data_IF_237918285971
#
_entry.id   IF_237918285971
#
_cell.length_a   1.000
_cell.length_b   1.000
_cell.length_c   1.000
_cell.angle_alpha   90.00
_cell.angle_beta   90.00
_cell.angle_gamma   90.00
#
_symmetry.space_group_name_H-M   'P 1'
#
loop_
_entity.id
_entity.type
_entity.pdbx_description
1 polymer ?
#
# COMPACT_ATOMS: atom_id res chain seq x y z
N UNK A 1 -4.05 -16.55 -14.23
CA UNK A 1 -5.43 -15.88 -13.04
C UNK A 1 -4.01 -14.70 -12.56
N UNK A 2 -5.10 -13.53 -12.40
CA UNK A 2 -5.19 -12.37 -12.18
C UNK A 2 -5.19 -12.92 -10.46
N UNK A 3 -3.98 -12.46 -10.18
CA UNK A 3 -3.60 -12.48 -8.51
C UNK A 3 -4.75 -11.43 -8.26
N UNK A 4 -5.80 -11.51 -7.21
CA UNK A 4 -6.51 -10.61 -7.01
C UNK A 4 -6.44 -9.88 -6.14
N UNK A 5 -5.75 -8.36 -5.44
CA UNK A 5 -4.76 -8.26 -4.64
C UNK A 5 -5.37 -8.07 -3.13
N UNK A 6 -4.69 -9.11 -2.34
CA UNK A 6 -5.43 -9.43 -1.42
C UNK A 6 -5.30 -7.87 -0.32
N UNK A 7 -6.41 -7.40 0.54
CA UNK A 7 -6.00 -6.08 1.41
C UNK A 7 -5.97 -7.12 2.92
N UNK A 8 -4.75 -5.99 3.13
CA UNK A 8 -4.05 -6.69 4.47
C UNK A 8 -5.33 -6.21 5.35
N UNK A 9 -5.34 -7.44 6.26
CA UNK A 9 -6.46 -6.90 8.10
C UNK A 9 -5.52 -5.95 8.61
N UNK A 10 -4.09 -5.95 8.59
CA UNK A 10 -3.47 -5.39 9.92
C UNK A 10 -1.92 -5.03 8.90
N UNK A 11 -0.77 -4.00 9.47
CA UNK A 11 0.00 -3.82 9.28
C UNK A 11 0.89 -5.16 9.66
N UNK A 12 2.24 -5.26 8.58
CA UNK A 12 2.90 -5.84 8.19
C UNK A 12 3.70 -6.78 10.00
N UNK A 13 3.77 -7.74 10.36
CA UNK A 13 4.24 -8.19 11.24
C UNK A 13 5.65 -9.37 10.84
N UNK A 14 6.46 -9.27 11.64
CA UNK A 14 7.42 -10.81 11.05
C UNK A 14 7.37 -12.27 11.64
N UNK A 15 7.00 -13.25 10.97
CA UNK A 15 6.79 -14.43 10.96
C UNK A 15 7.93 -15.12 11.50
N UNK A 16 8.08 -16.10 12.06
CA UNK A 16 8.95 -17.44 13.01
C UNK A 16 10.75 -17.69 12.54
N UNK A 17 10.42 -17.30 10.92
CA UNK A 17 11.24 -17.18 10.15
C UNK A 17 11.84 -15.53 9.56
N UNK A 18 11.37 -14.87 10.14
CA UNK A 18 12.23 -13.27 10.49
C UNK A 18 11.28 -12.81 9.11
N UNK A 19 10.00 -13.52 8.10
CA UNK A 19 10.02 -13.11 7.03
C UNK A 19 8.75 -11.64 7.85
N UNK A 20 8.64 -10.35 6.79
CA UNK A 20 8.00 -9.70 6.69
C UNK A 20 6.40 -9.87 6.19
N UNK A 21 5.60 -10.15 7.16
CA UNK A 21 4.16 -10.95 6.49
C UNK A 21 2.86 -10.01 7.20
N UNK A 22 1.61 -9.85 6.49
CA UNK A 22 0.66 -9.48 6.60
C UNK A 22 -0.18 -10.89 6.61
N UNK A 23 -1.25 -10.60 7.48
CA UNK A 23 -2.78 -11.56 7.61
C UNK A 23 -4.07 -10.84 6.32
N UNK A 24 -4.34 -11.08 5.59
CA UNK A 24 -5.52 -11.03 4.31
C UNK A 24 -6.79 -11.25 5.31
N UNK A 25 -7.87 -10.35 4.57
CA UNK A 25 -9.35 -10.58 4.82
C UNK A 25 -9.68 -12.05 4.72
N UNK A 26 -9.36 -13.06 4.46
CA UNK A 26 -9.33 -14.90 4.31
C UNK A 26 -8.65 -15.26 5.26
N UNK A 27 -7.84 -14.93 5.94
CA UNK A 27 -7.28 -15.04 7.17
C UNK A 27 -6.28 -16.16 6.94
N UNK A 28 -5.49 -15.95 5.58
CA UNK A 28 -4.17 -16.45 5.13
C UNK A 28 -3.25 -14.96 5.47
N UNK A 29 -1.55 -15.67 5.56
CA UNK A 29 -0.57 -15.16 5.42
C UNK A 29 0.23 -14.70 4.07
N UNK A 30 0.46 -13.50 4.22
CA UNK A 30 0.96 -13.18 2.97
C UNK A 30 2.15 -12.73 3.00
N UNK A 31 3.28 -13.06 2.48
CA UNK A 31 4.84 -13.03 2.76
C UNK A 31 5.07 -11.33 2.10
N UNK A 32 5.22 -10.39 2.66
CA UNK A 32 5.56 -8.73 1.74
C UNK A 32 7.02 -8.55 1.14
N UNK A 33 7.58 -9.34 2.01
CA UNK A 33 9.59 -9.48 0.87
C UNK A 33 10.16 -10.69 1.34
N UNK A 34 10.57 -11.44 0.27
CA UNK A 34 11.19 -12.61 0.96
C UNK A 34 12.29 -12.62 1.41
N UNK A 35 12.66 -12.93 2.33
CA UNK A 35 13.84 -12.82 3.40
C UNK A 35 15.13 -12.76 2.76
N UNK A 36 15.69 -13.01 1.12
CA UNK A 36 16.69 -13.47 0.79
C UNK A 36 16.78 -11.77 0.15
N UNK A 37 16.39 -10.90 0.58
CA UNK A 37 16.42 -9.13 -0.09
C UNK A 37 17.32 -8.50 1.59
N UNK A 38 16.46 -8.85 2.52
CA UNK A 38 17.14 -7.77 3.66
C UNK A 38 17.14 -8.91 4.97
N UNK A 39 18.51 -8.41 5.95
CA UNK A 39 18.70 -8.69 6.91
C UNK A 39 17.27 -8.40 7.78
N UNK A 40 17.14 -9.34 8.91
CA UNK A 40 16.53 -9.25 9.87
C UNK A 40 16.02 -8.38 10.97
N UNK A 41 16.80 -7.37 11.18
CA UNK A 41 17.27 -6.11 11.88
C UNK A 41 16.62 -4.42 10.41
N UNK A 42 16.70 -4.87 9.48
CA UNK A 42 16.18 -3.97 8.15
C UNK A 42 14.74 -4.57 8.10
N UNK A 43 14.48 -6.02 8.33
CA UNK A 43 13.16 -6.23 8.11
C UNK A 43 12.50 -5.98 9.54
N UNK A 44 12.75 -6.09 10.51
CA UNK A 44 12.23 -5.11 11.55
C UNK A 44 11.79 -3.70 11.64
N UNK A 45 12.91 -3.35 11.00
CA UNK A 45 12.97 -1.56 10.92
C UNK A 45 11.63 -1.30 10.00
N UNK A 46 11.53 -2.51 8.83
CA UNK A 46 10.41 -1.16 7.73
C UNK A 46 9.00 -2.39 8.54
N UNK A 47 9.45 -3.38 9.28
CA UNK A 47 7.75 -3.85 9.93
C UNK A 47 7.04 -2.63 11.22
N UNK A 48 8.20 -1.79 11.74
CA UNK A 48 7.81 -1.18 12.85
C UNK A 48 6.94 0.20 11.88
N UNK A 49 7.83 0.94 10.94
CA UNK A 49 7.38 1.77 10.02
C UNK A 49 6.04 2.14 9.59
N UNK A 50 5.76 0.62 8.93
CA UNK A 50 4.40 0.04 8.54
C UNK A 50 3.60 0.01 9.10
N UNK A 51 4.15 -0.26 10.76
CA UNK A 51 3.02 -0.54 11.98
C UNK A 51 2.61 1.51 12.20
N UNK A 52 3.73 2.25 12.76
CA UNK A 52 3.92 3.38 12.68
C UNK A 52 3.04 4.32 12.15
N UNK A 53 3.20 4.29 10.66
CA UNK A 53 2.66 4.34 9.33
C UNK A 53 1.10 4.32 9.17
N UNK A 54 0.62 3.07 9.77
CA UNK A 54 -0.99 2.23 10.25
C UNK A 54 -1.93 3.63 9.79
N UNK A 55 -2.12 4.29 11.21
CA UNK A 55 -2.42 5.10 11.15
C UNK A 55 -2.94 6.29 9.94
N UNK A 56 -1.87 6.67 8.84
CA UNK A 56 -1.47 7.53 7.71
C UNK A 56 -2.58 6.46 6.45
N UNK A 57 -2.17 5.49 6.56
CA UNK A 57 -2.52 3.96 6.01
C UNK A 57 -4.08 4.13 5.86
N UNK A 58 -4.83 4.24 7.26
CA UNK A 58 -6.11 4.37 7.03
C UNK A 58 -6.70 5.65 6.71
N UNK A 59 -6.16 6.56 6.84
CA UNK A 59 -6.65 8.12 6.43
C UNK A 59 -6.44 8.21 4.59
N UNK A 60 -5.69 7.46 4.09
CA UNK A 60 -4.96 7.36 2.67
C UNK A 60 -6.54 6.34 2.43
N UNK A 61 -6.86 5.65 2.56
CA UNK A 61 -8.10 4.69 2.50
C UNK A 61 -9.37 5.21 2.85
N UNK A 62 -9.25 6.44 3.68
CA UNK A 62 -11.02 6.56 4.23
C UNK A 62 -11.02 8.01 3.06
N UNK A 63 -9.98 8.50 2.82
CA UNK A 63 -9.84 9.90 1.60
C UNK A 63 -10.18 8.78 0.19
N UNK A 64 -9.77 8.10 -0.05
CA UNK A 64 -9.83 7.27 -1.69
C UNK A 64 -11.48 6.60 -1.36
N UNK A 65 -11.77 6.19 0.14
CA UNK A 65 -13.20 5.35 -0.28
C UNK A 65 -14.59 6.82 -0.33
N UNK A 66 -13.82 7.91 0.35
CA UNK A 66 -14.69 9.51 0.34
C UNK A 66 -15.20 9.84 -1.41
N UNK A 67 -13.74 10.07 -2.13
CA UNK A 67 -13.52 10.28 -3.17
C UNK A 67 -14.58 9.66 -4.00
N UNK A 68 -14.43 7.86 -4.40
CA UNK A 68 -14.72 7.12 -5.12
C UNK A 68 -16.57 7.27 -4.82
N UNK A 69 -16.61 7.12 -3.63
CA UNK A 69 -18.39 7.91 -3.31
C UNK A 69 -18.26 9.09 -3.78
N UNK A 70 -17.88 10.13 -4.28
CA UNK A 70 -18.70 11.12 -4.77
C UNK A 70 -18.21 11.10 -6.60
N UNK A 71 -17.44 10.69 -6.82
CA UNK A 71 -17.31 10.31 -8.24
C UNK A 71 -18.61 9.38 -8.64
N UNK A 72 -18.80 8.15 -8.06
CA UNK A 72 -19.80 7.28 -8.30
C UNK A 72 -21.15 7.65 -8.76
N UNK A 73 -21.36 8.55 -7.46
CA UNK A 73 -22.62 9.53 -7.80
C UNK A 73 -23.14 10.29 -8.79
N UNK A 74 -21.50 10.71 -9.48
CA UNK A 74 -21.84 11.53 -10.40
C UNK A 74 -22.08 10.59 -11.73
N UNK A 75 -22.49 9.54 -12.16
CA UNK A 75 -22.29 8.28 -13.07
C UNK A 75 -21.32 7.44 -13.37
N UNK A 76 -20.01 7.88 -13.17
CA UNK A 76 -18.71 7.51 -13.02
C UNK A 76 -18.72 5.76 -12.25
N UNK A 77 -18.55 4.75 -12.98
CA UNK A 77 -18.76 3.14 -12.36
C UNK A 77 -17.42 3.26 -11.38
N UNK A 78 -17.63 2.45 -10.32
CA UNK A 78 -16.62 2.02 -9.29
C UNK A 78 -15.58 1.67 -9.93
N UNK A 79 -14.88 1.18 -10.91
CA UNK A 79 -14.45 0.21 -11.40
C UNK A 79 -13.44 1.43 -11.97
N UNK A 80 -14.15 2.30 -13.17
CA UNK A 80 -13.50 3.74 -13.47
C UNK A 80 -13.12 4.57 -12.78
N UNK A 81 -13.95 4.47 -11.47
CA UNK A 81 -13.15 5.77 -10.59
C UNK A 81 -12.29 5.29 -9.51
N UNK A 82 -12.08 4.06 -9.88
CA UNK A 82 -10.66 3.30 -8.88
C UNK A 82 -9.29 3.57 -10.13
N UNK A 83 -9.95 2.98 -11.29
CA UNK A 83 -8.82 3.19 -12.33
C UNK A 83 -8.21 4.59 -12.24
N UNK A 84 -9.06 5.43 -12.70
CA UNK A 84 -8.53 7.14 -12.50
C UNK A 84 -7.73 7.41 -11.24
N UNK A 85 -8.72 6.95 -10.36
CA UNK A 85 -7.92 7.72 -8.82
C UNK A 85 -6.63 7.20 -9.22
N UNK A 86 -6.07 5.61 -9.29
CA UNK A 86 -4.72 4.89 -8.94
C UNK A 86 -3.97 5.92 -9.97
N UNK A 87 -4.30 5.89 -11.46
CA UNK A 87 -3.83 6.60 -12.30
C UNK A 87 -2.90 7.92 -12.10
N UNK A 88 -4.29 8.74 -11.54
CA UNK A 88 -3.69 10.26 -11.26
C UNK A 88 -2.68 10.02 -9.59
N UNK A 89 -2.97 9.29 -8.75
CA UNK A 89 -2.05 9.29 -8.13
C UNK A 89 -0.54 8.41 -8.51
N UNK A 90 -0.90 7.71 -9.03
CA UNK A 90 0.72 7.16 -9.95
C UNK A 90 1.68 8.47 -10.28
N UNK A 91 0.94 9.13 -10.98
CA UNK A 91 1.31 10.32 -12.14
C UNK A 91 1.87 11.29 -11.19
N UNK A 92 1.12 11.77 -10.03
CA UNK A 92 1.20 12.93 -9.12
C UNK A 92 2.65 12.19 -8.30
N UNK A 93 2.82 11.04 -7.98
CA UNK A 93 3.18 10.38 -7.16
C UNK A 93 5.32 10.26 -7.60
N UNK A 94 4.99 10.00 -8.88
CA UNK A 94 5.97 9.55 -9.93
C UNK A 94 7.03 11.00 -10.10
N UNK A 95 5.76 12.34 -10.28
CA UNK A 95 6.61 13.72 -11.16
C UNK A 95 6.77 14.36 -9.84
N UNK A 96 6.34 13.91 -8.45
CA UNK A 96 7.35 14.26 -6.85
C UNK A 96 8.55 13.56 -6.91
N UNK A 97 8.30 12.25 -7.22
CA UNK A 97 9.58 11.60 -7.09
C UNK A 97 10.94 12.44 -8.09
N UNK A 98 10.43 12.44 -9.37
CA UNK A 98 11.61 13.13 -10.15
C UNK A 98 11.71 14.44 -9.67
N UNK A 99 11.02 14.84 -9.41
CA UNK A 99 11.49 16.47 -8.57
C UNK A 99 12.35 16.52 -7.52
N UNK A 100 12.31 15.31 -6.60
CA UNK A 100 13.27 15.35 -5.43
C UNK A 100 14.62 14.97 -5.59
N UNK A 101 14.29 14.49 -7.18
CA UNK A 101 15.88 14.01 -7.47
C UNK A 101 16.90 14.65 -8.43
N UNK A 102 16.18 15.93 -8.47
CA UNK A 102 16.77 16.81 -9.61
C UNK A 102 17.92 18.09 -8.55
N UNK A 103 18.15 17.40 -7.52
CA UNK A 103 19.07 18.28 -6.90
C UNK A 103 20.57 17.65 -5.98
N UNK A 104 21.24 17.72 -7.13
CA UNK A 104 22.64 17.68 -6.84
C UNK A 104 23.56 19.06 -7.68
N UNK A 105 23.86 19.86 -6.97
CA UNK A 105 24.79 21.05 -7.19
C UNK A 105 26.34 20.01 -7.48
#
# INVERSE_FOLDING_TARGET
>A
MKEEPITPCAGPTLDAQGRLTYIGEDGQRYVVLDALELDHQTSLRVADALRDAGLLLDQIESLAQRWMNQVSAESLSREDALNLLLATLETDLDDEAASADGVID
#
